data_IF_106979127055
#
_entry.id   IF_106979127055
#
_cell.length_a   1.000
_cell.length_b   1.000
_cell.length_c   1.000
_cell.angle_alpha   90.00
_cell.angle_beta   90.00
_cell.angle_gamma   90.00
#
_symmetry.space_group_name_H-M   'P 1'
#
loop_
_entity.id
_entity.type
_entity.pdbx_description
1 polymer ?
#
# COMPACT_ATOMS: atom_id res chain seq x y z
N UNK A 1 1.38 -20.91 -8.26
CA UNK A 1 1.54 -19.40 -8.05
C UNK A 1 1.21 -18.99 -6.96
N UNK A 2 2.33 -18.31 -6.07
CA UNK A 2 1.62 -17.57 -4.68
C UNK A 2 0.54 -16.80 -4.97
N UNK A 3 -0.59 -17.20 -4.29
CA UNK A 3 -1.69 -16.22 -4.01
C UNK A 3 -1.22 -15.13 -2.88
N UNK A 4 -1.22 -14.07 -2.71
CA UNK A 4 -1.14 -12.74 -2.38
C UNK A 4 -2.37 -12.02 -2.28
N UNK A 5 -3.04 -11.54 -1.16
CA UNK A 5 -4.25 -10.75 -0.72
C UNK A 5 -3.48 -9.59 -0.48
N UNK A 6 -3.90 -8.52 -1.43
CA UNK A 6 -3.80 -6.76 -0.84
C UNK A 6 -5.05 -6.50 -0.42
N UNK A 7 -4.80 -6.60 1.04
CA UNK A 7 -5.74 -5.64 1.93
C UNK A 7 -5.93 -4.72 2.10
N UNK A 8 -6.53 -3.59 1.65
CA UNK A 8 -6.64 -2.06 1.73
C UNK A 8 -7.30 -1.93 2.65
N UNK A 9 -6.88 -1.77 3.98
CA UNK A 9 -7.45 -1.11 5.29
C UNK A 9 -7.59 -0.02 4.76
N UNK A 10 -7.14 1.15 3.90
CA UNK A 10 -6.78 2.43 3.45
C UNK A 10 -5.88 2.91 4.05
N UNK A 11 -4.99 4.15 3.81
CA UNK A 11 -4.15 4.54 4.21
C UNK A 11 -4.50 6.49 3.62
N UNK A 12 -3.82 6.99 4.96
CA UNK A 12 -4.04 8.95 4.66
C UNK A 12 -2.61 9.01 4.73
N UNK A 13 -2.14 9.62 4.00
CA UNK A 13 -0.87 10.27 4.08
C UNK A 13 -0.64 12.21 3.22
N UNK A 14 -0.13 12.96 3.82
CA UNK A 14 -0.19 14.51 3.29
C UNK A 14 0.23 14.52 2.01
N UNK A 15 0.55 13.42 1.21
CA UNK A 15 1.48 13.35 -0.12
C UNK A 15 -0.26 12.40 -1.43
N UNK A 16 -0.98 11.51 -0.37
CA UNK A 16 -1.87 10.82 -0.94
C UNK A 16 -3.29 10.65 0.02
N UNK A 17 -4.15 10.89 -0.88
CA UNK A 17 -5.63 10.78 0.43
C UNK A 17 -5.89 9.31 0.95
N UNK A 18 -5.85 8.29 0.08
CA UNK A 18 -5.67 6.95 0.14
C UNK A 18 -7.28 6.22 0.40
N UNK A 19 -8.01 7.16 1.02
CA UNK A 19 -9.66 6.84 1.64
C UNK A 19 -10.52 6.74 0.47
N UNK A 20 -11.66 6.29 0.18
CA UNK A 20 -12.74 6.32 -0.63
C UNK A 20 -13.40 7.75 -0.56
N UNK A 21 -13.20 8.12 -1.84
CA UNK A 21 -13.28 7.87 -3.29
C UNK A 21 -12.28 7.75 -3.93
N UNK A 22 -10.86 8.13 -3.10
CA UNK A 22 -9.43 7.45 -3.74
C UNK A 22 -8.87 6.20 -3.68
N UNK A 23 -7.98 6.12 -4.56
CA UNK A 23 -7.39 5.02 -4.33
C UNK A 23 -5.73 5.31 -4.11
N UNK A 24 -5.06 4.57 -3.08
CA UNK A 24 -3.62 5.03 -3.21
C UNK A 24 -2.74 4.37 -3.93
N UNK A 25 -1.54 4.99 -4.14
CA UNK A 25 -0.76 4.07 -5.39
C UNK A 25 -0.16 3.28 -4.90
N UNK A 26 0.11 2.87 -3.36
CA UNK A 26 0.98 1.63 -2.80
C UNK A 26 -0.02 0.43 -3.01
N UNK A 27 -1.61 0.02 -2.96
CA UNK A 27 -2.50 -1.06 -3.28
C UNK A 27 -1.54 -1.66 -4.86
N UNK A 28 -1.77 -0.47 -5.94
CA UNK A 28 -1.32 -0.44 -7.46
C UNK A 28 -0.12 -1.43 -7.09
N UNK A 29 0.88 -0.72 -6.53
CA UNK A 29 2.13 -0.54 -7.08
C UNK A 29 2.36 -2.39 -6.44
N UNK A 30 2.07 -2.56 -5.15
CA UNK A 30 2.01 -3.82 -4.79
C UNK A 30 1.23 -5.20 -5.27
N UNK A 31 -0.17 -4.62 -6.15
CA UNK A 31 -0.26 -5.27 -7.10
C UNK A 31 0.44 -5.74 -8.20
N UNK A 32 1.13 -4.70 -8.65
CA UNK A 32 2.01 -4.80 -9.57
C UNK A 32 3.32 -5.94 -9.27
N UNK A 33 3.76 -5.64 -8.37
CA UNK A 33 4.82 -6.13 -7.79
C UNK A 33 4.61 -7.35 -7.17
N UNK A 34 3.55 -8.05 -6.91
CA UNK A 34 3.06 -9.25 -6.69
C UNK A 34 2.89 -9.69 -8.43
N UNK A 35 2.32 -9.66 -9.20
CA UNK A 35 2.89 -10.00 -10.76
C UNK A 35 4.38 -9.56 -11.45
N UNK A 36 5.22 -9.02 -10.56
CA UNK A 36 6.57 -8.93 -11.61
C UNK A 36 6.71 -10.07 -10.38
N UNK A 37 6.90 -10.75 -9.99
CA UNK A 37 7.59 -11.56 -8.99
C UNK A 37 6.67 -12.83 -9.39
N UNK A 38 5.99 -12.98 -10.13
CA UNK A 38 5.26 -14.63 -10.66
C UNK A 38 3.93 -15.02 -9.12
N UNK A 39 3.50 -14.19 -9.00
CA UNK A 39 2.36 -13.97 -7.89
C UNK A 39 1.14 -14.21 -8.39
N UNK A 40 -0.22 -14.14 -8.04
CA UNK A 40 -1.35 -14.12 -8.51
C UNK A 40 -1.92 -13.09 -6.97
N UNK A 41 -2.20 -12.04 -7.65
CA UNK A 41 -2.66 -10.49 -6.47
C UNK A 41 -4.15 -10.56 -6.19
N UNK A 42 -4.77 -10.80 -5.61
CA UNK A 42 -6.18 -10.46 -5.14
C UNK A 42 -6.17 -9.05 -4.25
N UNK A 43 -7.36 -8.03 -4.79
CA UNK A 43 -7.21 -6.79 -3.99
C UNK A 43 -8.83 -7.10 -3.07
N UNK A 44 -8.83 -6.40 -1.98
CA UNK A 44 -10.22 -6.61 -1.23
C UNK A 44 -10.80 -5.48 -0.36
N UNK A 45 -11.05 -4.61 0.11
CA UNK A 45 -11.03 -3.33 1.19
C UNK A 45 -11.47 -4.05 2.33
N UNK A 46 -11.22 -2.32 3.42
CA UNK A 46 -11.61 -3.03 4.59
C UNK A 46 -13.47 -2.99 4.50
N UNK A 47 -13.85 -1.94 3.74
CA UNK A 47 -15.36 -1.94 3.54
C UNK A 47 -16.02 -3.27 3.03
N UNK A 48 -15.34 -3.75 1.65
CA UNK A 48 -15.73 -4.66 1.45
C UNK A 48 -15.36 -6.15 2.59
N UNK A 49 -14.66 -6.36 3.50
CA UNK A 49 -14.76 -7.43 4.35
C UNK A 49 -15.64 -6.75 5.86
N UNK A 50 -15.74 -5.52 6.00
CA UNK A 50 -16.35 -5.05 6.96
C UNK A 50 -18.51 -5.55 6.60
N UNK A 51 -18.24 -5.66 5.09
CA UNK A 51 -19.61 -6.13 4.54
C UNK A 51 -20.14 -7.81 4.32
N UNK A 52 -18.61 -8.50 4.69
CA UNK A 52 -18.85 -9.78 4.99
C UNK A 52 -17.90 -10.82 4.19
N UNK A 53 -17.21 -9.82 2.63
CA UNK A 53 -16.17 -10.75 2.08
C UNK A 53 -15.32 -11.19 2.79
N UNK A 54 -15.16 -12.27 2.82
CA UNK A 54 -14.23 -13.14 3.44
C UNK A 54 -12.98 -12.64 3.08
N UNK A 55 -11.44 -13.07 3.07
CA UNK A 55 -10.47 -12.73 3.01
C UNK A 55 -9.84 -14.48 2.41
N UNK A 56 -9.70 -14.61 1.10
CA UNK A 56 -9.65 -15.95 0.45
C UNK A 56 -8.29 -16.35 1.38
N UNK A 57 -8.02 -18.20 1.15
CA UNK A 57 -6.81 -18.47 1.58
C UNK A 57 -5.51 -17.49 1.08
N UNK A 58 -4.49 -17.71 1.22
CA UNK A 58 -3.31 -17.22 0.42
C UNK A 58 -2.00 -17.47 0.94
N UNK A 59 -1.12 -17.21 -0.06
CA UNK A 59 0.49 -17.85 0.92
C UNK A 59 1.16 -16.56 1.58
N UNK A 60 0.34 -14.73 1.25
CA UNK A 60 0.67 -13.70 1.64
C UNK A 60 -0.59 -12.82 1.31
N UNK A 61 -0.07 -12.39 2.80
CA UNK A 61 -1.49 -11.29 3.08
C UNK A 61 -0.45 -9.86 3.19
N UNK A 62 -0.76 -9.21 2.41
CA UNK A 62 -0.30 -7.57 2.59
C UNK A 62 -1.35 -6.23 2.84
N UNK A 63 -1.09 -6.14 4.44
CA UNK A 63 -2.28 -5.22 5.11
C UNK A 63 -1.60 -3.86 5.19
N UNK A 64 -2.01 -3.08 4.20
CA UNK A 64 -1.62 -1.32 3.36
C UNK A 64 -2.89 -0.46 5.01
N UNK A 65 -1.84 -0.20 5.54
CA UNK A 65 -3.19 0.69 6.84
C UNK A 65 -2.20 1.91 7.51
N UNK A 66 -2.95 2.96 8.10
CA UNK A 66 -2.87 3.67 9.01
C UNK A 66 -2.91 5.28 8.53
N UNK A 67 -2.79 6.23 9.28
CA UNK A 67 -3.10 7.61 9.14
C UNK A 67 -2.14 8.25 9.43
N UNK A 68 -1.30 9.06 9.12
CA UNK A 68 -0.47 9.94 9.59
C UNK A 68 -0.46 11.82 9.34
N UNK A 69 -1.96 12.17 9.08
CA UNK A 69 -2.65 12.97 9.29
C UNK A 69 -4.17 12.94 9.75
N UNK A 70 -5.22 13.51 10.55
CA UNK A 70 -5.62 14.02 11.22
C UNK A 70 -6.73 14.14 9.61
N UNK A 71 -7.85 13.08 9.37
CA UNK A 71 -8.38 13.03 8.32
C UNK A 71 -9.83 13.20 8.93
N UNK A 72 -10.81 13.62 8.02
CA UNK A 72 -12.30 13.33 7.98
C UNK A 72 -13.09 12.86 6.83
N UNK A 73 -13.33 11.69 6.73
CA UNK A 73 -13.52 10.72 5.86
C UNK A 73 -15.20 10.81 5.06
N UNK A 74 -15.45 10.91 3.61
CA UNK A 74 -16.51 11.31 3.50
C UNK A 74 -17.55 9.86 3.39
N UNK A 75 -16.21 8.54 2.68
CA UNK A 75 -17.39 7.49 2.31
C UNK A 75 -16.97 6.42 3.08
N UNK A 76 -15.70 5.86 2.96
CA UNK A 76 -15.04 4.84 3.97
C UNK A 76 -13.87 5.39 5.08
N UNK A 77 -13.57 4.52 6.21
CA UNK A 77 -13.36 4.89 7.37
C UNK A 77 -11.97 4.02 7.44
N UNK A 78 -10.93 4.61 7.40
CA UNK A 78 -9.39 3.79 7.50
C UNK A 78 -10.02 2.43 8.71
N UNK A 79 -9.32 1.10 8.49
CA UNK A 79 -9.34 0.23 9.29
C UNK A 79 -8.71 0.46 10.62
N UNK A 80 -9.31 0.03 11.83
CA UNK A 80 -9.38 0.25 13.27
C UNK A 80 -7.71 -0.39 13.35
N UNK A 81 -7.03 -0.14 14.35
CA UNK A 81 -5.85 -0.91 14.90
C UNK A 81 -6.35 -2.59 15.79
N UNK A 82 -7.71 -2.31 15.59
CA UNK A 82 -8.41 -3.94 16.31
C UNK A 82 -8.63 -4.61 15.09
N UNK A 83 -9.46 -4.15 14.12
CA UNK A 83 -9.79 -5.01 12.84
C UNK A 83 -8.43 -5.24 12.37
N UNK A 84 -7.63 -4.82 12.20
CA UNK A 84 -6.13 -5.10 11.48
C UNK A 84 -5.54 -6.06 12.07
N UNK A 85 -5.41 -5.77 13.31
CA UNK A 85 -5.18 -7.50 13.97
C UNK A 85 -5.93 -8.29 14.12
N UNK A 86 -7.09 -8.17 14.44
CA UNK A 86 -8.69 -9.07 14.02
C UNK A 86 -8.22 -9.96 12.72
N UNK A 87 -7.97 -9.24 11.55
CA UNK A 87 -7.40 -9.65 10.17
C UNK A 87 -6.67 -11.04 10.12
N UNK A 88 -5.24 -10.63 11.04
CA UNK A 88 -4.59 -11.60 10.87
C UNK A 88 -4.80 -12.78 11.98
N UNK A 89 -5.40 -12.73 12.60
CA UNK A 89 -5.47 -13.91 13.90
C UNK A 89 -6.00 -15.19 13.13
N UNK A 90 -5.03 -16.08 13.30
CA UNK A 90 -5.43 -17.31 12.38
C UNK A 90 -4.80 -17.24 10.89
N UNK A 91 -4.00 -16.18 10.44
CA UNK A 91 -3.36 -16.18 9.15
C UNK A 91 -2.20 -17.06 9.36
N UNK A 92 -1.84 -18.21 8.18
CA UNK A 92 -0.91 -19.16 8.13
C UNK A 92 0.45 -18.66 7.60
N UNK A 93 -0.21 -17.93 6.59
CA UNK A 93 0.97 -17.30 5.56
C UNK A 93 1.84 -16.47 5.87
N UNK A 94 2.45 -16.09 5.17
CA UNK A 94 3.38 -14.24 5.38
C UNK A 94 2.09 -13.33 5.21
N UNK A 95 2.76 -12.64 6.45
CA UNK A 95 1.88 -11.47 7.09
C UNK A 95 3.05 -10.07 6.53
N UNK A 96 2.24 -9.32 5.84
CA UNK A 96 3.41 -7.88 5.74
C UNK A 96 2.26 -6.78 5.83
N UNK A 97 3.07 -5.57 6.95
CA UNK A 97 2.15 -4.33 7.24
C UNK A 97 3.15 -3.80 6.54
N UNK A 98 2.10 -2.78 5.83
CA UNK A 98 2.36 -1.17 5.02
C UNK A 98 1.97 -0.07 5.07
N UNK A 99 2.22 1.41 4.82
CA UNK A 99 1.74 2.62 4.96
C UNK A 99 2.11 2.96 6.53
N UNK A 100 1.34 4.19 7.39
CA UNK A 100 1.89 4.58 8.64
C UNK A 100 1.92 3.45 9.70
N UNK A 101 0.81 2.40 9.72
CA UNK A 101 0.67 1.30 10.63
C UNK A 101 1.71 1.00 11.12
N UNK A 102 2.70 0.60 10.07
CA UNK A 102 4.35 0.24 9.99
C UNK A 102 4.79 0.53 11.52
N UNK A 103 4.37 1.98 11.93
CA UNK A 103 5.18 2.46 12.70
C UNK A 103 4.49 2.43 14.11
N UNK A 104 3.19 1.58 13.89
CA UNK A 104 2.57 1.22 15.47
C UNK A 104 3.49 -0.17 15.91
N UNK A 105 4.37 -0.06 17.37
CA UNK A 105 4.81 -1.09 17.81
C UNK A 105 3.93 -2.37 18.05
N UNK A 106 2.61 -2.03 18.17
CA UNK A 106 1.80 -3.07 19.02
C UNK A 106 1.64 -4.35 17.90
N UNK A 107 1.24 -3.29 16.63
CA UNK A 107 0.76 -4.08 14.85
C UNK A 107 2.17 -4.33 14.26
N UNK A 108 3.23 -4.19 14.57
CA UNK A 108 4.71 -4.48 14.21
C UNK A 108 5.36 -5.72 14.79
N UNK A 109 5.10 -5.73 15.90
CA UNK A 109 5.29 -6.93 17.17
C UNK A 109 3.56 -8.07 16.99
N UNK A 110 3.03 -8.29 15.62
CA UNK A 110 1.96 -9.02 15.66
C UNK A 110 1.99 -9.39 13.99
N UNK A 111 2.69 -8.67 12.76
CA UNK A 111 2.83 -9.14 11.55
C UNK A 111 4.58 -9.76 11.60
N UNK A 112 4.73 -10.33 10.32
CA UNK A 112 5.96 -11.17 10.23
C UNK A 112 6.52 -10.39 9.76
N UNK A 113 6.40 -9.52 9.08
CA UNK A 113 7.06 -8.38 8.12
C UNK A 113 6.18 -7.19 8.57
N UNK A 114 6.86 -5.77 8.42
CA UNK A 114 6.61 -4.63 8.53
C UNK A 114 7.27 -3.55 8.16
N UNK A 115 6.59 -2.78 6.98
CA UNK A 115 8.14 -1.91 6.29
C UNK A 115 6.62 -0.90 5.69
N UNK A 116 7.26 -0.04 6.53
CA UNK A 116 7.28 1.33 6.49
C UNK A 116 7.53 2.38 5.47
N UNK A 117 9.22 1.98 4.77
CA UNK A 117 9.23 2.41 3.69
C UNK A 117 8.43 2.21 2.35
N UNK A 118 8.20 0.84 1.83
CA UNK A 118 7.94 -0.17 1.02
C UNK A 118 7.24 -1.35 0.87
N UNK A 119 6.26 -1.61 1.24
CA UNK A 119 5.45 -2.63 1.65
C UNK A 119 5.26 -3.70 0.07
N UNK A 120 5.26 -2.76 -0.79
CA UNK A 120 5.61 -3.55 -2.30
C UNK A 120 7.02 -3.97 -2.59
N UNK A 121 7.90 -3.36 -2.33
CA UNK A 121 9.02 -3.65 -2.85
C UNK A 121 9.26 -4.80 -1.66
N UNK A 122 8.97 -4.77 0.03
CA UNK A 122 8.99 -6.45 0.29
C UNK A 122 8.21 -7.53 0.20
N UNK A 123 6.82 -6.94 -0.19
CA UNK A 123 6.23 -8.53 -1.03
C UNK A 123 6.74 -8.76 -2.34
N UNK A 124 7.62 -8.04 -3.24
CA UNK A 124 8.97 -8.87 -4.63
C UNK A 124 9.64 -9.57 -3.75
N UNK A 125 10.49 -8.40 -2.86
CA UNK A 125 11.30 -9.66 -2.53
C UNK A 125 11.02 -10.46 -1.35
N UNK A 126 10.08 -10.37 -0.53
CA UNK A 126 9.46 -12.15 0.51
C UNK A 126 9.26 -12.85 -1.21
N UNK A 127 8.87 -12.86 -2.01
CA UNK A 127 7.96 -13.67 -3.14
C UNK A 127 9.16 -14.38 -4.05
N UNK A 128 10.61 -13.19 -4.67
CA UNK A 128 11.76 -13.94 -5.29
C UNK A 128 12.19 -14.30 -4.23
N UNK A 129 13.04 -14.11 -3.44
CA UNK A 129 14.17 -14.14 -2.59
C UNK A 129 13.62 -14.97 -1.32
N UNK A 130 12.75 -14.67 -0.28
CA UNK A 130 12.12 -15.22 0.70
C UNK A 130 12.92 -14.28 2.14
N UNK A 131 13.33 -13.07 1.73
CA UNK A 131 13.93 -12.18 2.61
C UNK A 131 13.63 -10.43 2.06
N UNK A 132 12.93 -9.65 2.59
CA UNK A 132 13.17 -8.41 2.76
C UNK A 132 13.79 -7.26 3.31
N UNK A 133 14.10 -6.23 3.08
CA UNK A 133 14.24 -5.42 4.15
C UNK A 133 13.95 -4.09 3.68
N UNK A 134 13.26 -3.14 4.53
CA UNK A 134 13.00 -2.01 4.32
C UNK A 134 13.55 -0.70 3.36
N UNK A 135 13.21 -0.80 2.72
CA UNK A 135 14.07 -0.34 1.67
C UNK A 135 12.96 0.44 0.75
N UNK A 136 13.21 1.53 0.06
CA UNK A 136 12.33 1.83 -1.26
C UNK A 136 12.81 1.09 -2.30
N UNK A 137 11.46 1.44 -3.56
CA UNK A 137 11.50 0.53 -4.59
C UNK A 137 12.95 1.53 -5.88
N UNK A 138 13.14 0.83 -6.07
CA UNK A 138 14.35 1.72 -7.92
C UNK A 138 13.08 2.10 -8.30
N UNK A 139 14.28 2.93 -9.54
CA UNK A 139 13.03 3.66 -10.62
C UNK A 139 12.33 2.60 -11.41
N UNK A 140 13.25 1.68 -11.64
CA UNK A 140 12.50 0.71 -12.88
C UNK A 140 12.00 0.23 -11.91
N UNK A 141 11.81 -0.59 -10.57
CA UNK A 141 10.77 -1.36 -9.80
C UNK A 141 9.75 -0.20 -10.04
N UNK A 142 9.50 0.93 -9.60
CA UNK A 142 8.52 1.96 -9.27
C UNK A 142 7.41 2.23 -10.97
N UNK A 143 8.10 2.32 -12.15
CA UNK A 143 7.08 2.70 -13.02
C UNK A 143 6.62 0.80 -13.50
N UNK A 144 7.28 -0.13 -13.51
CA UNK A 144 6.87 -1.35 -13.78
C UNK A 144 6.00 -1.65 -13.19
N UNK A 145 5.98 -1.46 -11.69
CA UNK A 145 5.04 -2.01 -10.94
C UNK A 145 3.66 -1.21 -10.72
N UNK A 146 4.21 0.43 -11.04
CA UNK A 146 2.32 1.43 -11.59
C UNK A 146 2.23 0.60 -12.59
N UNK A 147 2.66 0.45 -13.74
CA UNK A 147 1.90 0.05 -15.02
C UNK A 147 1.53 -1.15 -15.01
N UNK A 148 1.77 -2.14 -14.31
CA UNK A 148 1.86 -4.04 -13.88
C UNK A 148 0.33 -3.74 -12.96
N UNK A 149 0.70 -3.00 -12.02
CA UNK A 149 -0.94 -2.76 -10.97
C UNK A 149 -1.71 -1.82 -11.41
N UNK A 150 -1.96 -0.72 -12.96
CA UNK A 150 -2.82 0.13 -12.92
C UNK A 150 -3.98 -0.62 -13.17
N UNK A 151 -4.78 -1.72 -13.31
CA UNK A 151 -5.65 -2.50 -13.21
C UNK A 151 -6.31 -2.99 -11.84
N UNK A 152 -5.21 -2.80 -10.73
CA UNK A 152 -5.92 -3.10 -9.70
C UNK A 152 -7.53 -1.99 -9.36
N UNK A 153 -7.75 -1.32 -9.94
CA UNK A 153 -8.52 -0.66 -9.91
C UNK A 153 -10.21 -1.06 -9.98
N UNK A 154 -9.89 -1.90 -11.20
CA UNK A 154 -10.98 -2.63 -11.86
C UNK A 154 -11.53 -3.76 -10.55
N UNK A 155 -11.10 -3.76 -9.24
CA UNK A 155 -11.38 -4.76 -8.50
C UNK A 155 -11.99 -3.88 -7.16
N UNK A 156 -11.92 -2.44 -7.15
CA UNK A 156 -12.33 -1.47 -6.11
C UNK A 156 -13.86 -1.29 -6.17
N UNK A 157 -14.64 -1.82 -4.89
CA UNK A 157 -16.02 -0.82 -5.15
C UNK A 157 -16.59 -0.11 -6.00
N UNK A 158 -15.60 1.05 -5.99
CA UNK A 158 -16.09 2.26 -6.33
C UNK A 158 -15.92 2.65 -7.66
N UNK A 159 -15.44 1.82 -8.67
CA UNK A 159 -14.98 1.90 -9.89
C UNK A 159 -16.40 1.11 -10.34
N UNK A 160 -16.17 1.58 -11.57
CA UNK A 160 -15.42 3.19 -12.62
C UNK A 160 -15.65 4.41 -11.82
N UNK A 161 -16.98 4.23 -11.33
CA UNK A 161 -17.24 5.90 -10.07
C UNK A 161 -18.08 5.42 -9.26
N UNK A 162 -17.10 6.50 -8.57
CA UNK A 162 -16.66 7.78 -8.18
C UNK A 162 -15.26 7.49 -7.97
N UNK A 163 -14.85 6.09 -7.98
CA UNK A 163 -13.39 6.11 -7.94
C UNK A 163 -12.19 6.94 -8.31
N UNK A 164 -11.20 7.22 -7.96
CA UNK A 164 -10.33 7.97 -8.46
C UNK A 164 -8.87 7.61 -8.08
N UNK A 165 -8.05 7.37 -9.01
CA UNK A 165 -6.87 7.02 -8.88
C UNK A 165 -5.81 7.58 -8.83
N UNK A 166 -5.59 7.99 -8.05
CA UNK A 166 -4.18 8.45 -7.44
C UNK A 166 -3.12 8.30 -8.32
N UNK A 167 -2.09 9.21 -8.69
CA UNK A 167 -0.91 9.05 -9.71
C UNK A 167 0.37 9.61 -8.89
N UNK A 168 1.12 8.94 -8.38
CA UNK A 168 2.31 9.03 -7.46
C UNK A 168 3.50 9.82 -8.91
N UNK A 169 3.63 10.98 -8.09
CA UNK A 169 4.86 11.47 -9.83
C UNK A 169 6.23 11.85 -8.92
N UNK A 170 6.72 11.85 -7.68
CA UNK A 170 7.74 12.22 -6.99
C UNK A 170 7.57 11.63 -5.21
N UNK A 171 8.24 10.84 -4.68
CA UNK A 171 8.46 10.45 -3.29
C UNK A 171 9.75 11.84 -2.61
N UNK A 172 9.06 11.88 -1.66
CA UNK A 172 10.49 12.73 -0.57
C UNK A 172 9.55 14.40 -0.76
N UNK A 173 10.87 15.26 -0.32
CA UNK A 173 10.12 16.84 0.19
C UNK A 173 11.41 17.36 0.01
N UNK A 174 11.30 18.48 -1.11
CA UNK A 174 12.46 19.55 -1.01
C UNK A 174 12.87 20.33 -0.28
N UNK A 175 11.69 20.43 0.94
CA UNK A 175 12.06 20.94 2.64
C UNK A 175 12.73 19.28 3.55
N UNK A 176 13.34 18.19 3.14
CA UNK A 176 13.67 17.30 3.71
C UNK A 176 15.15 17.98 4.23
N UNK A 177 15.94 19.05 4.48
CA UNK A 177 17.01 19.00 5.50
C UNK A 177 16.21 20.14 6.03
N UNK A 178 15.21 20.71 6.09
CA UNK A 178 14.66 21.86 7.09
C UNK A 178 13.60 21.14 8.12
N UNK A 179 13.24 19.83 7.90
CA UNK A 179 12.03 19.16 8.31
C UNK A 179 10.96 19.26 7.63
N UNK A 180 10.51 20.57 6.99
CA UNK A 180 9.45 20.39 6.16
C UNK A 180 8.12 21.27 7.14
N UNK A 181 7.14 20.45 6.82
CA UNK A 181 6.13 20.84 7.75
C UNK A 181 5.50 20.36 8.92
N UNK A 182 4.68 20.72 9.64
CA UNK A 182 4.73 20.17 11.09
C UNK A 182 3.90 18.98 11.09
N UNK A 183 3.13 18.55 9.66
CA UNK A 183 1.89 17.60 10.36
C UNK A 183 2.84 16.43 8.76
N UNK A 184 4.03 17.15 8.26
CA UNK A 184 4.08 16.10 6.95
C UNK A 184 5.09 15.25 7.43
N UNK A 185 4.76 13.51 6.75
CA UNK A 185 6.04 12.57 6.87
C UNK A 185 6.82 12.55 5.39
N UNK A 186 6.37 13.49 4.57
CA UNK A 186 7.25 13.38 3.07
C UNK A 186 8.52 13.80 3.48
N UNK A 187 9.03 14.56 4.25
CA UNK A 187 10.68 14.91 4.46
C UNK A 187 11.25 14.02 5.17
N UNK A 188 10.56 12.77 6.03
CA UNK A 188 11.14 11.58 6.38
C UNK A 188 11.41 10.60 5.19
N UNK A 189 11.03 10.80 4.16
CA UNK A 189 11.23 9.78 2.65
C UNK A 189 12.35 10.33 2.25
N UNK A 190 12.83 11.55 2.61
CA UNK A 190 14.46 11.91 2.37
C UNK A 190 13.95 12.83 0.93
N UNK A 191 15.20 12.97 0.33
CA UNK A 191 15.06 14.12 -1.00
C UNK A 191 14.20 13.66 -2.05
N UNK A 192 13.65 14.51 -2.60
CA UNK A 192 12.83 14.51 -3.88
C UNK A 192 13.34 13.33 -4.87
N UNK A 193 13.05 12.04 -5.29
CA UNK A 193 12.95 11.57 -6.37
C UNK A 193 12.07 11.75 -6.65
N UNK A 194 11.74 12.17 -8.18
CA UNK A 194 11.06 12.26 -9.68
C UNK A 194 10.82 11.23 -10.67
N UNK A 195 9.75 11.07 -10.88
CA UNK A 195 9.13 10.28 -12.44
C UNK A 195 9.14 11.02 -13.47
N UNK A 196 9.52 10.07 -14.78
CA UNK A 196 9.59 10.50 -16.11
C UNK A 196 7.64 10.52 -16.24
N UNK A 197 7.24 12.28 -16.77
CA UNK A 197 6.44 11.99 -17.53
C UNK A 197 5.50 10.91 -18.02
N UNK A 198 6.72 10.72 -19.21
CA UNK A 198 6.26 9.32 -20.09
C UNK A 198 5.96 8.09 -19.03
N UNK A 199 6.68 7.41 -18.05
CA UNK A 199 6.28 6.63 -17.08
C UNK A 199 5.22 6.93 -16.58
N UNK A 200 4.64 7.74 -16.07
CA UNK A 200 3.30 8.41 -15.32
C UNK A 200 2.56 8.14 -16.20
N UNK A 201 2.16 8.24 -17.75
CA UNK A 201 1.32 8.51 -18.85
C UNK A 201 1.05 7.09 -18.54
N UNK A 202 1.94 6.28 -18.78
CA UNK A 202 2.27 4.88 -19.09
C UNK A 202 1.25 3.89 -18.16
N UNK A 203 1.28 4.01 -16.95
CA UNK A 203 0.03 3.70 -15.78
C UNK A 203 -1.25 4.10 -16.00
N UNK A 204 -1.86 5.43 -16.96
CA UNK A 204 -2.92 6.43 -16.75
C UNK A 204 -4.12 5.60 -17.74
#
# INVERSE_FOLDING_TARGET
MPEVVIFDGYMDEPGSLGVPPYIHPLPRAAFGAVRAAGGVPHYITVDEWRAGRAVPPCDMLIVLAGMSVPGRYLRGMPASRREVLQLIEGQRGETVLGGPAALDPELRGRFRHAHYLDAAAAAYDLLDNGRARDRWRTMEEWDLWSMLGADCVLHHPDHPQPLIAELETYRGCVRYMTGGCSFCVEPLKGRPVFREPEAVIAEA
#
